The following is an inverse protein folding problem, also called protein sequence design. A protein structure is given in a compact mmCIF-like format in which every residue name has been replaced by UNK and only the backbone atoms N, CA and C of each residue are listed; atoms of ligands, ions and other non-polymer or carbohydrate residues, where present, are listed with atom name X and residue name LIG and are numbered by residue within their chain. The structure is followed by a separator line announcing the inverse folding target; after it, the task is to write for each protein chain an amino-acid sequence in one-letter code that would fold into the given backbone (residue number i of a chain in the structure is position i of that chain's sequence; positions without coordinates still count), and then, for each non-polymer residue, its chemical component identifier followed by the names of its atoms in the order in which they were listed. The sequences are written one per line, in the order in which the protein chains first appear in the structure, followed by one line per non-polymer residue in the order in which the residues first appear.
data_IF_431286831270
#
_entry.id   IF_431286831270
#
_cell.length_a   1.000
_cell.length_b   1.000
_cell.length_c   1.000
_cell.angle_alpha   90.00
_cell.angle_beta   90.00
_cell.angle_gamma   90.00
#
_symmetry.space_group_name_H-M   'P 1'
#
loop_
_entity.id
_entity.type
_entity.pdbx_description
1 polymer ?
#
# COMPACT_ATOMS: atom_id res chain seq x y z
N UNK A 1 1.71 20.57 18.49
CA UNK A 1 0.44 19.41 18.73
C UNK A 1 0.90 18.18 19.58
N UNK A 2 0.08 17.83 19.82
CA UNK A 2 0.45 16.35 20.33
C UNK A 2 -0.49 15.53 19.76
N UNK A 3 0.06 14.28 19.07
CA UNK A 3 -0.64 13.56 18.01
C UNK A 3 -0.53 11.97 18.28
N UNK A 4 -1.45 11.55 18.46
CA UNK A 4 -1.51 9.99 18.41
C UNK A 4 -1.98 9.09 16.57
N UNK A 5 -0.61 8.14 16.55
CA UNK A 5 -1.38 6.93 15.18
C UNK A 5 -1.23 6.06 16.42
N UNK A 6 -2.89 5.23 15.84
CA UNK A 6 -3.15 4.11 15.96
C UNK A 6 -3.03 3.01 14.95
N UNK A 7 -2.77 2.14 15.28
CA UNK A 7 -2.56 0.51 14.19
C UNK A 7 -2.59 -0.83 15.06
N UNK A 8 -3.86 -1.55 14.53
CA UNK A 8 -4.16 -2.61 15.40
C UNK A 8 -3.03 -3.43 15.73
N UNK A 9 -2.25 -4.29 14.49
CA UNK A 9 -1.78 -4.82 14.23
C UNK A 9 -0.17 -4.28 14.70
N UNK A 10 0.99 -4.69 15.07
CA UNK A 10 2.23 -4.65 15.87
C UNK A 10 2.89 -4.25 14.59
N UNK A 11 3.97 -3.22 13.99
CA UNK A 11 4.77 -2.64 13.28
C UNK A 11 5.53 -3.62 13.16
N UNK A 12 5.76 -4.79 13.37
CA UNK A 12 6.26 -5.84 12.84
C UNK A 12 6.68 -6.54 11.34
N UNK A 13 5.80 -5.58 10.88
CA UNK A 13 4.97 -6.96 9.45
C UNK A 13 5.51 -6.15 8.25
N UNK A 14 6.43 -5.27 8.29
CA UNK A 14 7.13 -4.35 7.20
C UNK A 14 6.15 -4.51 5.98
N UNK A 15 4.89 -4.13 6.25
CA UNK A 15 3.82 -3.98 5.17
C UNK A 15 3.83 -2.40 4.39
N UNK A 16 3.36 -1.97 3.94
CA UNK A 16 2.99 -1.22 3.12
C UNK A 16 2.02 0.00 4.27
N UNK A 17 1.32 -0.25 5.26
CA UNK A 17 0.41 0.23 6.27
C UNK A 17 1.64 1.01 7.32
N UNK A 18 2.51 -0.02 7.70
CA UNK A 18 3.46 0.24 8.67
C UNK A 18 4.36 1.01 8.33
N UNK A 19 5.43 0.74 7.04
CA UNK A 19 5.80 1.40 6.10
C UNK A 19 5.36 2.84 6.71
N UNK A 20 4.07 3.84 5.95
CA UNK A 20 3.32 4.79 6.21
C UNK A 20 3.41 5.39 7.78
N UNK A 21 3.50 4.47 8.45
CA UNK A 21 3.07 4.65 9.74
C UNK A 21 4.39 5.27 10.16
N UNK A 22 5.91 4.43 9.88
CA UNK A 22 6.92 4.85 10.71
C UNK A 22 7.58 6.18 9.68
N UNK A 23 7.28 6.32 8.70
CA UNK A 23 7.64 7.30 7.98
C UNK A 23 7.06 8.49 8.41
N UNK A 24 6.12 8.49 8.55
CA UNK A 24 4.86 9.99 9.19
C UNK A 24 5.39 10.12 10.25
N UNK A 25 5.24 8.88 11.03
CA UNK A 25 5.50 9.34 12.77
C UNK A 25 6.90 10.26 12.34
N UNK A 26 8.30 9.37 12.19
CA UNK A 26 9.56 10.05 12.21
C UNK A 26 9.33 11.64 11.47
N UNK A 27 8.53 11.93 10.75
CA UNK A 27 8.77 13.10 10.13
C UNK A 27 7.75 14.21 10.90
N UNK A 28 6.93 13.69 11.32
CA UNK A 28 5.75 14.99 12.07
C UNK A 28 6.58 15.01 13.52
N UNK A 29 7.23 14.27 14.27
CA UNK A 29 8.22 14.10 15.85
C UNK A 29 9.10 14.98 15.21
N UNK A 30 9.29 16.09 13.88
CA UNK A 30 10.44 16.94 13.75
C UNK A 30 10.27 18.14 14.67
N UNK A 31 8.63 18.38 14.58
CA UNK A 31 7.84 19.37 14.91
C UNK A 31 6.68 19.09 16.06
N UNK A 32 6.39 17.82 15.99
CA UNK A 32 5.25 17.92 17.11
C UNK A 32 5.78 16.83 17.75
N UNK A 33 5.02 16.54 18.93
CA UNK A 33 4.83 15.38 19.92
C UNK A 33 4.19 14.20 19.22
N UNK A 34 5.24 13.16 19.21
CA UNK A 34 3.78 12.09 18.58
C UNK A 34 4.35 11.24 19.30
N UNK A 35 3.05 10.01 19.24
CA UNK A 35 2.94 8.72 20.17
C UNK A 35 2.72 7.91 19.50
N UNK A 36 3.22 6.26 18.91
CA UNK A 36 1.74 5.52 18.12
C UNK A 36 2.15 3.93 18.95
N UNK A 37 1.04 4.50 18.92
CA UNK A 37 0.12 3.34 19.60
C UNK A 37 -0.28 1.89 18.68
N UNK A 38 -0.06 0.75 18.96
CA UNK A 38 -0.20 -0.74 18.51
C UNK A 38 -0.33 -1.56 19.16
N UNK A 39 -0.93 -2.62 19.04
CA UNK A 39 -1.18 -4.08 20.62
C UNK A 39 -0.21 -4.83 20.19
N UNK A 40 0.07 -5.87 20.99
CA UNK A 40 0.77 -6.70 21.29
C UNK A 40 0.99 -7.99 20.11
N UNK A 41 2.19 -7.85 19.81
CA UNK A 41 2.01 -9.38 18.81
C UNK A 41 2.95 -10.15 19.32
N UNK A 42 3.40 -12.12 19.27
CA UNK A 42 4.35 -12.56 19.74
C UNK A 42 5.61 -12.61 19.13
N UNK A 43 5.93 -11.31 18.06
CA UNK A 43 7.05 -11.38 17.27
C UNK A 43 7.79 -9.99 18.04
N UNK A 44 9.24 -10.15 18.40
CA UNK A 44 9.57 -9.07 19.09
C UNK A 44 10.37 -8.39 17.33
N UNK A 45 10.58 -7.30 17.09
CA UNK A 45 10.85 -6.57 16.34
C UNK A 45 11.64 -5.27 16.95
N UNK A 46 12.89 -5.11 16.45
CA UNK A 46 14.16 -4.20 16.92
C UNK A 46 13.40 -2.71 16.26
N UNK A 47 13.06 -1.91 17.68
CA UNK A 47 12.27 -0.66 17.72
C UNK A 47 13.44 0.16 17.54
N UNK A 48 14.55 0.02 18.12
CA UNK A 48 15.20 0.87 18.52
C UNK A 48 15.68 1.96 17.31
N UNK A 49 15.76 3.39 17.93
CA UNK A 49 16.36 4.30 17.67
C UNK A 49 14.93 4.98 16.80
N UNK A 50 13.73 4.79 17.03
CA UNK A 50 12.34 5.71 16.99
C UNK A 50 12.89 6.87 17.45
N UNK A 51 12.29 8.17 16.32
CA UNK A 51 12.60 9.52 17.16
C UNK A 51 10.97 10.10 17.56
N UNK A 52 10.07 9.02 18.24
CA UNK A 52 8.76 9.38 18.27
C UNK A 52 8.56 8.23 19.16
N UNK A 53 7.69 8.81 20.45
CA UNK A 53 7.23 7.49 21.56
C UNK A 53 6.80 6.10 20.54
N UNK A 54 6.97 4.75 21.25
CA UNK A 54 6.26 3.75 21.07
C UNK A 54 5.68 3.26 21.99
N UNK A 55 4.22 2.61 21.89
CA UNK A 55 3.35 1.93 22.97
C UNK A 55 3.16 0.88 22.28
N UNK A 56 3.07 0.12 23.13
CA UNK A 56 2.36 -1.14 22.92
C UNK A 56 1.31 -1.73 23.67
N UNK A 57 -0.35 -1.19 23.64
CA UNK A 57 -1.35 -2.09 24.36
C UNK A 57 -1.81 -3.19 24.33
N UNK A 58 -2.63 -4.04 25.44
CA UNK A 58 -3.10 -5.18 25.18
C UNK A 58 -4.46 -4.76 24.92
N UNK A 59 -4.97 -5.96 23.76
CA UNK A 59 -6.26 -6.02 23.33
C UNK A 59 -6.40 -7.22 23.79
N UNK A 60 -7.84 -7.68 23.26
CA UNK A 60 -8.70 -8.82 23.43
C UNK A 60 -9.67 -8.80 22.37
N UNK A 61 -10.14 -9.77 21.82
CA UNK A 61 -11.33 -10.04 20.83
C UNK A 61 -12.33 -10.40 21.73
N UNK A 62 -13.65 -9.30 21.38
CA UNK A 62 -14.68 -9.56 21.69
C UNK A 62 -15.86 -10.23 20.85
N UNK A 63 -16.09 -10.94 20.85
CA UNK A 63 -17.64 -11.05 19.99
C UNK A 63 -16.89 -11.74 18.19
N UNK A 64 -15.92 -12.33 18.60
CA UNK A 64 -15.30 -12.67 17.38
C UNK A 64 -14.61 -11.33 16.04
N UNK A 65 -14.91 -10.02 16.42
CA UNK A 65 -14.47 -9.70 15.26
C UNK A 65 -14.46 -7.99 15.91
N UNK A 66 -14.93 -7.72 17.47
CA UNK A 66 -14.82 -6.59 18.42
C UNK A 66 -13.34 -6.66 18.65
N UNK A 67 -13.01 -6.19 18.89
CA UNK A 67 -11.79 -5.62 19.73
C UNK A 67 -11.83 -4.64 20.57
N UNK A 68 -11.39 -5.37 21.83
CA UNK A 68 -11.41 -4.12 23.15
C UNK A 68 -9.85 -3.51 23.38
N UNK A 69 -10.04 -2.46 23.37
CA UNK A 69 -8.69 -1.66 23.46
C UNK A 69 -8.73 -0.34 24.12
N UNK A 70 -9.86 -0.87 25.52
CA UNK A 70 -10.04 0.47 26.72
C UNK A 70 -8.79 0.79 27.33
N UNK A 71 -7.68 0.12 27.17
CA UNK A 71 -6.65 0.76 27.65
C UNK A 71 -6.31 1.78 27.04
N UNK A 72 -6.54 2.57 25.84
CA UNK A 72 -6.14 3.55 24.98
C UNK A 72 -6.34 4.38 25.55
N UNK A 73 -7.47 4.47 26.61
CA UNK A 73 -7.41 5.87 26.71
C UNK A 73 -6.80 6.54 27.73
N UNK A 74 -5.74 5.89 28.88
CA UNK A 74 -4.96 6.53 29.44
C UNK A 74 -3.91 7.22 28.60
N UNK A 75 -3.87 6.81 27.46
CA UNK A 75 -2.46 7.46 26.55
C UNK A 75 -3.15 8.75 25.35
N UNK A 76 -4.69 8.61 25.00
CA UNK A 76 -5.31 9.60 24.67
C UNK A 76 -5.75 10.74 24.90
N UNK A 77 -5.26 10.95 26.64
CA UNK A 77 -6.19 12.31 27.28
C UNK A 77 -5.85 13.30 27.19
N UNK A 78 -4.11 13.93 26.62
CA UNK A 78 -3.64 14.03 26.32
C UNK A 78 -3.31 14.68 25.24
N UNK A 79 -4.14 14.31 23.97
CA UNK A 79 -3.78 14.13 22.86
C UNK A 79 -4.72 14.98 21.63
N UNK A 80 -4.06 15.78 20.94
CA UNK A 80 -4.69 17.07 20.04
C UNK A 80 -5.74 16.21 19.49
N UNK A 81 -5.20 15.16 18.46
CA UNK A 81 -5.08 14.45 17.41
C UNK A 81 -4.63 13.45 17.45
N UNK A 82 -6.29 12.32 16.91
CA UNK A 82 -5.44 10.73 16.76
C UNK A 82 -5.93 10.71 15.08
N UNK A 83 -4.92 9.87 14.99
CA UNK A 83 -4.81 8.97 13.28
C UNK A 83 -5.06 8.10 13.70
N UNK A 84 -6.67 7.26 13.25
CA UNK A 84 -6.36 5.95 13.51
C UNK A 84 -6.99 4.94 12.13
N UNK A 85 -6.29 3.92 11.78
CA UNK A 85 -6.65 3.07 10.66
C UNK A 85 -8.13 2.39 10.51
N UNK A 86 -8.24 2.57 9.61
CA UNK A 86 -9.97 2.47 9.07
C UNK A 86 -9.77 0.83 8.92
N UNK A 87 -9.64 0.21 9.55
CA UNK A 87 -9.20 -1.40 9.48
C UNK A 87 -10.20 -2.34 10.36
N UNK A 88 -10.49 -2.52 11.76
CA UNK A 88 -10.71 -3.02 12.66
C UNK A 88 -11.83 -2.65 13.38
N UNK A 89 -12.77 -3.14 12.81
CA UNK A 89 -14.46 -2.93 13.49
C UNK A 89 -14.16 -3.05 14.94
N UNK A 90 -15.08 -1.94 15.68
CA UNK A 90 -14.72 -2.01 17.48
C UNK A 90 -13.93 -0.26 17.54
N UNK A 91 -12.68 -0.73 17.13
CA UNK A 91 -11.76 0.21 17.24
C UNK A 91 -12.04 1.87 17.29
N UNK A 92 -12.77 1.70 15.97
CA UNK A 92 -13.25 3.01 15.78
C UNK A 92 -14.19 3.68 17.22
N UNK A 93 -14.96 3.05 17.25
CA UNK A 93 -16.24 3.46 18.53
C UNK A 93 -14.90 3.83 19.64
N UNK A 94 -14.13 3.14 20.33
CA UNK A 94 -13.35 3.31 21.04
C UNK A 94 -12.42 4.57 21.36
N UNK A 95 -12.01 4.48 19.69
CA UNK A 95 -10.74 5.31 19.75
C UNK A 95 -12.09 7.15 19.57
N UNK A 96 -13.30 7.49 19.22
CA UNK A 96 -13.70 8.22 19.00
C UNK A 96 -14.29 8.54 20.42
N UNK A 97 -14.90 7.54 21.41
CA UNK A 97 -15.10 8.04 22.67
C UNK A 97 -14.05 8.56 23.03
N UNK A 98 -12.66 8.18 22.97
CA UNK A 98 -11.84 9.34 24.19
C UNK A 98 -10.63 10.17 23.42
N UNK A 99 -10.97 10.61 22.43
CA UNK A 99 -10.15 11.52 21.19
C UNK A 99 -10.50 12.73 21.20
N UNK A 100 -10.23 13.94 21.26
CA UNK A 100 -10.67 15.11 21.20
C UNK A 100 -10.98 15.06 19.66
N UNK A 101 -10.50 15.04 18.45
CA UNK A 101 -10.44 14.89 17.44
C UNK A 101 -9.74 13.51 16.57
N UNK A 102 -10.58 12.97 15.54
CA UNK A 102 -9.88 11.82 14.94
C UNK A 102 -10.08 11.96 13.40
N UNK A 103 -9.23 11.75 12.93
CA UNK A 103 -8.96 11.26 11.37
C UNK A 103 -9.07 9.76 11.32
N UNK A 104 -9.73 8.74 10.82
CA UNK A 104 -9.80 7.81 10.02
C UNK A 104 -9.11 7.78 8.88
N UNK A 105 -8.17 6.33 8.54
CA UNK A 105 -7.62 6.66 7.61
C UNK A 105 -7.75 5.15 6.64
N UNK A 106 -8.29 5.39 5.43
CA UNK A 106 -8.55 4.43 4.84
C UNK A 106 -7.36 3.66 3.68
N UNK A 107 -6.26 2.76 4.85
CA UNK A 107 -5.85 2.26 3.71
C UNK A 107 -5.78 1.16 3.02
N UNK A 108 -6.83 0.42 3.28
CA UNK A 108 -7.25 -0.67 2.49
C UNK A 108 -8.79 -0.97 2.25
N UNK A 109 -8.22 -1.48 0.78
CA UNK A 109 -10.11 -2.00 0.44
C UNK A 109 -10.47 -2.63 1.32
N UNK A 110 -12.59 -2.93 1.91
CA UNK A 110 -12.86 -3.46 2.62
C UNK A 110 -13.41 -4.35 1.97
N UNK A 111 -13.27 -4.75 0.57
CA UNK A 111 -14.18 -5.08 0.04
C UNK A 111 -13.66 -7.32 -0.20
N UNK A 112 -13.86 -7.80 1.11
CA UNK A 112 -13.40 -9.28 1.10
C UNK A 112 -15.04 -9.78 1.10
N UNK A 113 -14.96 -11.03 0.20
CA UNK A 113 -16.20 -11.52 -0.57
C UNK A 113 -17.00 -12.38 0.31
N UNK A 114 -15.97 -13.03 0.85
CA UNK A 114 -17.06 -14.26 1.91
C UNK A 114 -17.74 -13.98 3.28
N UNK A 115 -17.23 -12.23 3.52
CA UNK A 115 -18.18 -11.46 4.58
C UNK A 115 -18.43 -10.50 4.11
N UNK A 116 -18.81 -10.63 3.26
CA UNK A 116 -19.55 -8.86 2.47
C UNK A 116 -20.76 -8.57 3.54
N UNK A 117 -21.63 -9.27 3.21
CA UNK A 117 -23.08 -9.15 4.05
C UNK A 117 -23.12 -8.77 5.86
N UNK A 118 -22.40 -9.04 6.66
CA UNK A 118 -21.56 -9.41 7.99
C UNK A 118 -20.88 -8.01 7.98
N UNK A 119 -20.07 -7.54 7.33
CA UNK A 119 -19.13 -6.78 7.06
C UNK A 119 -20.12 -5.42 6.84
N UNK A 120 -20.73 -5.21 5.43
CA UNK A 120 -21.76 -4.43 5.15
C UNK A 120 -22.98 -3.66 6.04
N UNK A 121 -23.38 -4.47 7.09
CA UNK A 121 -23.79 -4.36 8.06
C UNK A 121 -23.20 -3.63 9.39
N UNK A 122 -22.53 -3.80 9.68
CA UNK A 122 -21.60 -3.50 10.70
C UNK A 122 -20.88 -2.27 10.47
N UNK A 123 -20.42 -2.26 9.13
CA UNK A 123 -19.19 -0.93 8.36
C UNK A 123 -20.61 0.23 8.40
N UNK A 124 -21.97 -0.49 8.02
CA UNK A 124 -22.94 1.06 7.71
C UNK A 124 -23.57 1.43 9.45
N UNK A 125 -23.18 0.55 10.26
CA UNK A 125 -23.20 1.04 11.83
C UNK A 125 -22.36 2.16 12.16
N UNK A 126 -20.91 1.83 12.11
CA UNK A 126 -20.21 2.41 12.46
C UNK A 126 -19.84 3.12 11.36
N UNK A 127 -20.23 3.38 10.20
CA UNK A 127 -20.17 4.52 9.03
C UNK A 127 -20.84 6.02 9.88
N UNK A 128 -22.16 5.56 10.51
CA UNK A 128 -23.52 6.17 10.95
C UNK A 128 -22.61 6.87 12.17
N UNK A 129 -22.25 6.17 12.86
CA UNK A 129 -21.10 6.82 13.87
C UNK A 129 -19.77 7.38 13.93
N UNK A 130 -19.15 7.50 12.81
CA UNK A 130 -18.00 8.17 12.43
C UNK A 130 -18.11 9.17 11.22
N UNK A 131 -19.61 9.27 10.82
CA UNK A 131 -19.35 9.98 9.83
C UNK A 131 -19.12 11.30 9.61
N UNK A 132 -18.94 11.64 10.37
CA UNK A 132 -19.22 13.24 11.10
C UNK A 132 -17.43 13.85 11.25
N UNK A 133 -16.86 12.53 11.52
CA UNK A 133 -15.61 13.01 12.00
C UNK A 133 -14.71 13.38 10.80
N UNK A 134 -13.44 13.30 10.71
CA UNK A 134 -12.31 13.74 9.47
C UNK A 134 -11.64 12.33 8.83
N UNK A 135 -11.46 12.12 7.94
CA UNK A 135 -11.79 10.57 6.70
C UNK A 135 -10.38 11.20 5.87
N UNK A 136 -9.15 10.33 5.86
CA UNK A 136 -8.24 10.58 4.58
C UNK A 136 -8.50 9.09 4.23
N UNK A 137 -8.34 9.41 2.71
CA UNK A 137 -8.51 8.85 1.79
C UNK A 137 -7.32 8.78 0.82
N UNK A 138 -6.65 7.62 0.23
CA UNK A 138 -5.85 7.44 -0.89
C UNK A 138 -5.96 8.06 -2.48
N UNK A 139 -7.17 7.75 -2.47
CA UNK A 139 -7.79 7.88 -3.88
C UNK A 139 -8.80 8.58 -4.00
N UNK A 140 -9.24 9.39 -5.00
CA UNK A 140 -10.53 10.19 -5.26
C UNK A 140 -11.64 8.71 -5.35
N UNK A 141 -11.60 8.17 -5.86
CA UNK A 141 -12.68 6.88 -6.16
C UNK A 141 -12.80 6.65 -5.27
N UNK A 142 -12.23 6.13 -4.08
CA UNK A 142 -12.40 5.98 -2.71
C UNK A 142 -12.82 7.07 -2.12
N UNK A 143 -13.04 8.03 -2.12
CA UNK A 143 -13.37 9.12 -1.11
C UNK A 143 -14.63 9.42 -2.05
N UNK A 144 -15.11 9.12 -3.11
CA UNK A 144 -16.36 9.24 -3.85
C UNK A 144 -17.69 8.43 -3.42
N UNK A 145 -17.16 6.85 -3.31
CA UNK A 145 -17.87 5.88 -2.39
C UNK A 145 -17.94 6.61 -0.78
N UNK A 146 -17.27 7.07 -0.29
CA UNK A 146 -18.09 7.71 1.39
C UNK A 146 -18.62 8.83 1.24
N UNK A 147 -18.18 9.93 0.08
CA UNK A 147 -19.10 11.05 -0.07
C UNK A 147 -20.18 10.58 -0.60
N UNK A 148 -20.37 9.52 -1.23
CA UNK A 148 -22.26 9.21 -1.35
C UNK A 148 -22.95 8.51 -0.61
N UNK A 149 -21.70 7.94 0.64
CA UNK A 149 -22.95 7.58 2.67
C UNK A 149 -22.67 8.92 2.88
N UNK A 150 -22.52 10.25 2.41
CA UNK A 150 -22.49 11.31 3.78
C UNK A 150 -21.40 11.55 4.85
N UNK A 151 -20.15 11.41 3.97
CA UNK A 151 -19.50 11.69 4.72
C UNK A 151 -18.87 12.70 4.11
N UNK A 152 -18.44 13.67 4.58
CA UNK A 152 -18.37 15.59 4.47
C UNK A 152 -16.80 15.86 4.76
N UNK A 153 -16.24 15.71 5.88
CA UNK A 153 -14.86 16.04 6.15
C UNK A 153 -13.88 15.20 5.69
N UNK A 154 -13.57 15.24 4.11
CA UNK A 154 -12.41 14.20 3.51
C UNK A 154 -11.51 14.90 3.34
N UNK A 155 -10.32 14.37 3.15
CA UNK A 155 -8.67 14.29 2.99
C UNK A 155 -8.60 13.59 1.95
N UNK A 156 -8.07 13.82 0.82
CA UNK A 156 -7.05 13.14 -0.02
C UNK A 156 -6.15 12.88 -0.32
N UNK A 157 -5.42 12.41 0.62
CA UNK A 157 -3.50 12.47 -0.03
C UNK A 157 -2.85 10.58 -0.29
N UNK A 158 -2.51 10.42 -1.44
CA UNK A 158 -1.84 9.43 -1.67
C UNK A 158 -0.68 8.62 -0.58
N UNK A 159 -0.37 7.86 -0.80
CA UNK A 159 1.10 7.38 -0.44
C UNK A 159 2.02 7.98 -0.94
N UNK A 160 3.35 7.97 -0.80
CA UNK A 160 4.32 8.56 -0.85
C UNK A 160 5.98 7.46 -1.09
N UNK A 161 6.86 8.20 -1.83
CA UNK A 161 7.69 7.35 -1.96
C UNK A 161 9.38 8.26 -1.72
N UNK A 162 10.36 8.07 -1.11
CA UNK A 162 11.54 8.84 -0.95
C UNK A 162 12.33 8.60 -2.27
N UNK A 163 11.86 9.38 -2.87
CA UNK A 163 12.05 8.91 -4.38
C UNK A 163 14.04 9.24 -4.79
N UNK A 164 14.59 9.33 -4.07
CA UNK A 164 16.07 9.89 -3.85
C UNK A 164 16.67 8.49 -3.68
N UNK A 165 15.66 7.67 -2.95
CA UNK A 165 16.13 5.82 -2.65
C UNK A 165 16.39 5.24 -3.87
N UNK A 166 15.19 5.77 -4.60
CA UNK A 166 14.88 4.54 -5.80
C UNK A 166 16.03 5.19 -7.37
N UNK A 167 16.77 4.71 -7.56
CA UNK A 167 17.48 5.31 -8.56
C UNK A 167 17.64 3.92 -9.51
N UNK A 168 17.20 4.45 -10.66
CA UNK A 168 16.77 3.83 -12.20
C UNK A 168 18.56 2.99 -12.00
N UNK A 169 18.82 1.93 -12.64
CA UNK A 169 19.98 1.64 -13.18
C UNK A 169 19.77 1.31 -14.95
N UNK A 170 20.81 1.04 -15.17
CA UNK A 170 20.88 1.13 -16.85
C UNK A 170 20.53 -0.36 -16.93
N UNK A 171 19.28 -0.33 -17.84
CA UNK A 171 18.72 -2.05 -18.01
C UNK A 171 19.44 -3.35 -18.55
N UNK A 172 19.58 -4.16 -18.58
CA UNK A 172 19.91 -5.08 -19.20
C UNK A 172 19.11 -5.52 -20.49
N UNK A 173 19.91 -6.04 -21.63
CA UNK A 173 19.22 -6.65 -22.73
C UNK A 173 19.49 -8.01 -23.18
N UNK A 174 19.59 -8.68 -22.11
CA UNK A 174 19.58 -9.94 -22.06
C UNK A 174 18.77 -10.87 -22.28
N UNK A 175 18.31 -10.68 -21.12
CA UNK A 175 16.77 -11.41 -20.02
C UNK A 175 15.42 -10.17 -20.43
N UNK A 176 14.20 -10.34 -20.06
CA UNK A 176 13.72 -9.38 -20.06
C UNK A 176 12.93 -9.95 -18.40
N UNK A 177 13.62 -9.17 -17.24
CA UNK A 177 13.40 -9.74 -16.07
C UNK A 177 12.28 -9.27 -15.99
N UNK A 178 11.01 -9.84 -15.21
CA UNK A 178 9.64 -9.36 -14.84
C UNK A 178 9.78 -9.57 -13.03
N UNK A 179 9.65 -8.63 -12.24
CA UNK A 179 9.39 -8.51 -11.23
C UNK A 179 8.17 -8.67 -10.63
N UNK A 180 7.66 -9.87 -9.96
CA UNK A 180 6.48 -9.86 -9.15
C UNK A 180 6.05 -9.65 -7.97
N UNK A 181 6.62 -8.46 -7.11
CA UNK A 181 6.52 -8.00 -5.26
C UNK A 181 5.04 -9.02 -4.76
N UNK A 182 5.35 -9.66 -3.72
CA UNK A 182 4.90 -9.80 -2.97
C UNK A 182 3.47 -11.09 -3.70
N UNK A 183 3.23 -11.33 -4.75
CA UNK A 183 2.95 -12.18 -5.77
C UNK A 183 3.36 -13.29 -5.25
N UNK A 184 2.15 -14.22 -4.00
CA UNK A 184 3.01 -15.55 -3.53
C UNK A 184 1.37 -16.06 -2.95
N UNK A 185 0.12 -15.41 -2.92
CA UNK A 185 -1.03 -16.20 -2.51
C UNK A 185 -2.23 -15.72 -3.58
N UNK A 186 -3.80 -16.20 -3.56
CA UNK A 186 -4.61 -15.88 -4.71
C UNK A 186 -5.15 -14.84 -4.65
N UNK A 187 -5.16 -13.99 -3.52
CA UNK A 187 -5.57 -12.45 -3.41
C UNK A 187 -4.82 -11.79 -4.38
N UNK A 188 -3.26 -12.31 -4.09
CA UNK A 188 -2.00 -11.86 -5.04
C UNK A 188 -1.95 -11.88 -6.42
N UNK A 189 -2.98 -12.85 -6.80
CA UNK A 189 -2.71 -13.44 -8.18
C UNK A 189 -1.90 -14.60 -8.43
N UNK A 190 -1.21 -15.36 -7.22
CA UNK A 190 -0.12 -16.69 -7.81
C UNK A 190 -0.57 -17.36 -8.96
N UNK A 191 -2.40 -17.67 -8.89
CA UNK A 191 -2.77 -18.57 -9.65
C UNK A 191 -2.88 -17.99 -11.29
N UNK A 192 -2.71 -16.67 -11.40
CA UNK A 192 -2.64 -15.90 -12.57
C UNK A 192 -1.23 -16.07 -13.06
N UNK A 193 -0.40 -15.65 -11.83
CA UNK A 193 1.30 -15.43 -12.02
C UNK A 193 1.63 -16.87 -13.01
N UNK A 194 1.45 -17.81 -12.21
CA UNK A 194 1.89 -19.55 -12.85
C UNK A 194 1.10 -19.39 -14.45
N UNK A 195 -0.36 -19.53 -14.48
CA UNK A 195 -0.58 -19.47 -15.87
C UNK A 195 0.43 -18.40 -17.01
N UNK A 196 0.35 -17.11 -16.55
CA UNK A 196 0.82 -16.62 -17.75
C UNK A 196 2.35 -16.71 -17.73
N UNK A 197 3.31 -16.88 -16.78
CA UNK A 197 4.32 -17.55 -16.83
C UNK A 197 4.54 -19.10 -18.03
N UNK A 198 3.57 -19.94 -17.54
CA UNK A 198 3.38 -21.39 -18.37
C UNK A 198 3.23 -20.87 -20.22
N UNK A 199 2.07 -19.93 -20.43
CA UNK A 199 2.23 -19.64 -21.54
C UNK A 199 3.62 -18.91 -22.05
N UNK A 200 4.36 -18.16 -21.63
CA UNK A 200 5.24 -17.08 -21.93
C UNK A 200 6.94 -18.01 -22.11
N UNK A 201 6.95 -19.03 -21.41
CA UNK A 201 8.01 -20.50 -21.51
C UNK A 201 8.83 -20.30 -23.06
N UNK A 202 7.75 -20.04 -24.09
CA UNK A 202 8.28 -20.04 -25.35
C UNK A 202 8.95 -19.70 -25.81
N UNK A 203 9.04 -18.47 -25.02
CA UNK A 203 10.09 -17.06 -25.14
C UNK A 203 11.19 -17.44 -23.77
N UNK A 204 12.23 -17.70 -24.66
CA UNK A 204 13.98 -18.27 -23.88
C UNK A 204 14.29 -16.91 -22.95
N UNK A 205 14.02 -16.31 -23.60
CA UNK A 205 14.25 -14.43 -22.59
C UNK A 205 13.51 -13.77 -21.68
N UNK A 206 12.60 -13.87 -21.19
CA UNK A 206 11.54 -13.85 -20.51
C UNK A 206 11.58 -14.65 -19.31
N UNK A 207 11.85 -13.81 -17.75
CA UNK A 207 11.80 -14.58 -16.53
C UNK A 207 11.28 -13.92 -15.86
N UNK A 208 10.44 -14.28 -14.82
CA UNK A 208 9.87 -14.26 -13.65
C UNK A 208 10.40 -14.15 -12.18
N UNK A 209 10.49 -13.35 -11.12
CA UNK A 209 11.01 -12.90 -10.08
C UNK A 209 9.86 -12.71 -8.88
N UNK A 210 9.59 -13.35 -8.02
CA UNK A 210 9.17 -13.21 -7.17
C UNK A 210 9.15 -12.84 -5.33
N UNK A 211 8.65 -12.36 -5.16
CA UNK A 211 9.31 -11.73 -3.84
C UNK A 211 8.72 -11.50 -2.95
N UNK A 212 8.97 -12.26 -1.36
CA UNK A 212 8.33 -11.93 -0.42
C UNK A 212 7.75 -13.01 0.56
N UNK A 213 6.99 -13.70 0.98
CA UNK A 213 6.48 -15.07 1.84
C UNK A 213 6.94 -16.37 0.83
N UNK A 214 6.88 -17.54 1.04
CA UNK A 214 7.34 -18.27 0.77
C UNK A 214 5.51 -18.27 -0.06
N UNK A 215 5.60 -18.34 -1.15
CA UNK A 215 4.32 -18.98 -2.31
C UNK A 215 3.49 -20.39 -2.15
N UNK A 216 2.28 -20.18 -1.82
CA UNK A 216 1.53 -21.29 -1.97
C UNK A 216 1.40 -22.36 -2.40
N UNK A 217 2.20 -22.60 -3.96
CA UNK A 217 2.45 -22.79 -4.90
C UNK A 217 3.66 -23.49 -4.66
N UNK A 218 4.34 -24.50 -4.73
CA UNK A 218 5.47 -25.69 -4.12
C UNK A 218 6.18 -25.43 -6.03
N UNK A 219 5.38 -25.73 -6.39
CA UNK A 219 6.37 -25.99 -7.81
C UNK A 219 5.57 -24.77 -8.79
N UNK A 220 7.19 -23.78 -8.92
CA UNK A 220 6.54 -22.56 -9.78
C UNK A 220 7.32 -23.17 -11.57
N UNK A 221 6.91 -22.08 -12.65
CA UNK A 221 7.31 -22.93 -13.93
C UNK A 221 8.75 -22.62 -14.04
N UNK A 222 9.54 -23.52 -14.91
CA UNK A 222 11.11 -23.35 -14.94
C UNK A 222 11.46 -21.27 -15.05
N UNK A 223 10.93 -20.69 -15.83
CA UNK A 223 11.16 -19.26 -15.69
C UNK A 223 11.05 -18.48 -14.79
N UNK A 224 9.83 -18.78 -13.45
CA UNK A 224 9.51 -18.07 -12.17
C UNK A 224 11.17 -18.71 -11.14
N UNK A 225 11.47 -17.87 -10.69
CA UNK A 225 12.25 -17.44 -9.51
C UNK A 225 12.04 -16.90 -8.51
N UNK A 226 12.07 -17.99 -7.22
CA UNK A 226 11.55 -16.93 -5.83
C UNK A 226 12.57 -16.88 -5.19
N UNK A 227 12.89 -15.32 -5.17
CA UNK A 227 14.09 -14.77 -4.00
C UNK A 227 13.87 -14.34 -2.48
N UNK A 228 12.36 -15.09 -2.13
CA UNK A 228 12.31 -14.71 -0.81
C UNK A 228 12.28 -13.68 0.01
N UNK A 229 11.99 -13.25 0.99
CA UNK A 229 11.94 -11.74 1.79
C UNK A 229 12.77 -11.18 1.69
N UNK A 230 13.33 -10.16 1.31
CA UNK A 230 14.15 -8.80 0.98
C UNK A 230 14.02 -7.89 2.12
N UNK A 231 15.04 -7.29 2.66
CA UNK A 231 15.47 -6.05 3.27
C UNK A 231 14.97 -4.84 2.23
N UNK A 232 14.84 -3.23 3.04
CA UNK A 232 14.93 -2.39 1.68
C UNK A 232 15.64 -2.12 0.85
N UNK A 233 16.82 -2.51 1.33
CA UNK A 233 17.87 -2.04 -0.12
C UNK A 233 18.09 -3.41 -0.87
N UNK A 234 18.32 -4.83 -0.22
CA UNK A 234 17.89 -5.66 -1.64
C UNK A 234 17.25 -5.61 -2.35
N UNK A 235 15.92 -4.80 -2.16
CA UNK A 235 14.80 -4.94 -2.82
C UNK A 235 14.82 -3.84 -3.70
N UNK A 236 15.01 -2.92 -3.24
CA UNK A 236 15.97 -1.62 -3.92
C UNK A 236 16.64 -2.37 -5.32
N UNK A 237 17.84 -2.49 -4.96
CA UNK A 237 18.63 -3.01 -6.08
C UNK A 237 18.03 -4.06 -6.81
N UNK A 238 17.52 -5.39 -6.51
CA UNK A 238 16.45 -6.09 -6.98
C UNK A 238 15.76 -5.67 -8.28
N UNK A 239 14.87 -4.38 -7.94
CA UNK A 239 13.67 -4.13 -8.67
C UNK A 239 14.24 -2.92 -9.29
N UNK A 240 15.69 -2.30 -9.60
CA UNK A 240 16.38 -1.25 -10.21
C UNK A 240 16.95 -2.23 -11.22
N UNK A 241 17.06 -3.70 -11.13
CA UNK A 241 17.65 -4.68 -12.75
C UNK A 241 16.55 -4.94 -13.29
N UNK A 242 15.18 -5.24 -13.32
CA UNK A 242 14.25 -5.74 -13.63
C UNK A 242 13.60 -4.76 -14.40
N UNK A 243 13.11 -5.40 -15.78
CA UNK A 243 12.31 -4.29 -16.87
C UNK A 243 10.87 -4.49 -16.81
N UNK A 244 10.01 -4.92 -16.03
CA UNK A 244 8.34 -4.86 -16.36
C UNK A 244 8.45 -4.97 -14.72
N UNK A 245 7.02 -4.49 -13.81
CA UNK A 245 6.88 -5.06 -12.88
C UNK A 245 5.14 -5.77 -13.44
N UNK A 246 4.98 -7.03 -12.70
CA UNK A 246 3.46 -7.52 -13.11
C UNK A 246 3.19 -7.60 -12.16
N UNK A 247 1.78 -7.44 -11.59
CA UNK A 247 1.06 -7.14 -10.14
C UNK A 247 -0.60 -7.83 -10.75
N UNK A 248 -0.99 -8.84 -10.75
CA UNK A 248 -2.54 -9.72 -11.02
C UNK A 248 -2.99 -9.61 -9.45
N UNK A 249 -2.94 -8.76 -9.14
CA UNK A 249 -3.70 -8.48 -7.65
C UNK A 249 -5.14 -8.44 -7.99
N UNK A 250 -6.02 -9.24 -6.89
CA UNK A 250 -7.50 -9.01 -6.85
C UNK A 250 -7.89 -7.86 -6.19
N UNK A 251 -6.91 -7.35 -5.33
CA UNK A 251 -7.52 -6.52 -4.51
C UNK A 251 -6.12 -5.54 -4.23
N UNK A 252 -6.26 -3.91 -4.22
CA UNK A 252 -5.50 -2.97 -4.02
C UNK A 252 -6.39 -1.85 -3.65
N UNK A 253 -5.78 -1.06 -2.67
CA UNK A 253 -6.36 0.49 -2.10
C UNK A 253 -4.94 1.40 -3.03
N UNK A 254 -3.77 1.27 -2.95
CA UNK A 254 -2.64 2.49 -3.16
C UNK A 254 -1.66 1.35 -3.12
N UNK A 255 -1.06 0.36 -4.21
CA UNK A 255 0.33 -0.42 -3.70
C UNK A 255 1.82 0.22 -3.80
N UNK A 256 2.46 0.28 -3.21
CA UNK A 256 3.48 0.55 -3.07
C UNK A 256 4.35 0.16 -3.95
N UNK A 257 4.44 -1.18 -3.83
CA UNK A 257 4.90 -1.90 -5.00
C UNK A 257 5.02 -1.08 -6.31
N UNK A 258 3.76 -0.78 -6.61
CA UNK A 258 3.60 -0.02 -8.01
C UNK A 258 4.38 1.09 -7.99
N UNK A 259 4.41 2.23 -6.98
CA UNK A 259 4.87 3.47 -6.73
C UNK A 259 6.86 3.15 -6.84
N UNK A 260 7.12 2.06 -5.75
CA UNK A 260 8.65 1.53 -5.89
C UNK A 260 9.23 1.10 -7.02
N UNK A 261 8.06 0.56 -8.29
CA UNK A 261 8.83 0.44 -9.97
C UNK A 261 9.05 1.09 -10.46
N UNK A 262 7.78 2.40 -10.74
CA UNK A 262 7.65 3.03 -11.04
C UNK A 262 8.60 4.37 -10.85
N UNK A 263 9.47 4.61 -9.73
CA UNK A 263 10.48 5.23 -9.47
C UNK A 263 12.06 4.73 -9.29
N UNK A 264 11.78 3.27 -9.65
CA UNK A 264 13.28 2.77 -10.79
C UNK A 264 12.69 2.96 -12.43
N UNK A 265 12.02 3.20 -12.86
CA UNK A 265 11.79 3.16 -14.21
C UNK A 265 11.07 2.13 -14.76
N UNK A 266 10.86 1.07 -14.03
CA UNK A 266 9.98 -0.13 -14.42
C UNK A 266 8.30 0.22 -15.02
N UNK A 267 8.32 0.34 -16.25
CA UNK A 267 6.64 -0.07 -16.71
C UNK A 267 5.65 -1.25 -16.05
N UNK A 268 4.58 -1.06 -15.80
CA UNK A 268 3.44 -1.70 -15.16
C UNK A 268 2.74 -2.74 -15.83
N UNK A 269 2.69 -3.70 -15.51
CA UNK A 269 1.25 -4.45 -15.82
C UNK A 269 0.70 -4.92 -14.63
N UNK A 270 -0.66 -4.50 -14.27
CA UNK A 270 -1.31 -4.24 -13.13
C UNK A 270 -2.76 -4.60 -13.05
N UNK A 271 -3.48 -5.26 -12.51
CA UNK A 271 -4.92 -5.49 -12.55
C UNK A 271 -6.10 -4.07 -12.75
N UNK A 272 -6.78 -4.54 -13.46
CA UNK A 272 -7.53 -3.14 -13.80
C UNK A 272 -8.26 -3.14 -12.54
N UNK A 273 -7.83 -1.97 -11.08
CA UNK A 273 -8.85 -1.91 -10.18
C UNK A 273 -8.93 -0.79 -10.53
N UNK A 274 -10.07 -0.60 -10.12
CA UNK A 274 -10.83 1.31 -9.95
C UNK A 274 -9.63 2.03 -8.71
N UNK A 275 -9.39 1.36 -7.89
CA UNK A 275 -8.41 2.43 -7.41
C UNK A 275 -6.98 2.55 -7.62
N UNK A 276 -6.71 1.74 -7.82
CA UNK A 276 -5.52 1.78 -9.08
C UNK A 276 -4.95 2.64 -9.71
N UNK A 277 -6.30 2.43 -10.80
CA UNK A 277 -6.34 3.72 -11.86
C UNK A 277 -6.64 4.84 -11.24
N UNK A 278 -7.15 5.22 -10.48
CA UNK A 278 -7.22 6.63 -9.52
C UNK A 278 -6.35 6.86 -8.87
N UNK A 279 -5.63 6.22 -8.74
CA UNK A 279 -4.36 6.35 -7.63
C UNK A 279 -3.05 6.49 -8.85
N UNK A 280 -3.00 6.37 -10.02
CA UNK A 280 -1.70 6.34 -11.16
C UNK A 280 -2.13 7.10 -12.33
N UNK A 281 -3.67 7.03 -12.27
CA UNK A 281 -4.11 7.81 -13.78
C UNK A 281 -3.64 6.67 -15.27
N UNK A 282 -4.05 7.25 -16.35
CA UNK A 282 -3.61 6.30 -17.72
C UNK A 282 -2.61 7.08 -18.02
N UNK A 283 -1.47 6.20 -17.88
CA UNK A 283 0.04 6.65 -19.01
C UNK A 283 0.09 5.33 -19.82
N UNK A 284 1.13 6.04 -20.91
CA UNK A 284 1.46 4.52 -21.63
C UNK A 284 2.73 3.39 -20.82
N UNK A 285 3.27 4.01 -19.73
CA UNK A 285 4.09 2.82 -18.63
C UNK A 285 3.34 2.24 -17.90
N UNK A 286 2.23 2.45 -17.80
CA UNK A 286 1.06 1.79 -16.95
C UNK A 286 -0.17 0.79 -18.03
N UNK A 287 -0.11 -0.55 -17.94
CA UNK A 287 -0.75 -1.15 -18.49
C UNK A 287 -1.80 -1.69 -17.46
N UNK A 288 -3.17 -1.70 -17.57
CA UNK A 288 -4.23 -2.31 -16.69
C UNK A 288 -4.94 -2.88 -17.32
N UNK A 289 -4.70 -4.30 -17.06
CA UNK A 289 -4.98 -5.64 -17.60
C UNK A 289 -6.41 -5.87 -16.86
N UNK A 290 -7.45 -6.99 -17.71
CA UNK A 290 -8.77 -7.05 -17.46
C UNK A 290 -8.34 -8.08 -16.13
N UNK A 291 -9.55 -7.32 -14.89
CA UNK A 291 -8.95 -8.63 -13.74
C UNK A 291 -9.28 -10.25 -14.22
N UNK A 292 -8.78 -11.01 -13.45
CA UNK A 292 -8.30 -12.69 -13.90
C UNK A 292 -8.77 -12.84 -15.32
N UNK A 293 -8.17 -11.90 -16.43
CA UNK A 293 -8.10 -12.41 -17.45
C UNK A 293 -6.31 -12.61 -18.05
N UNK A 294 -6.12 -13.66 -18.20
CA UNK A 294 -4.94 -14.61 -18.42
C UNK A 294 -4.40 -13.99 -19.71
N UNK A 295 -5.02 -13.98 -21.02
CA UNK A 295 -4.55 -13.00 -21.63
C UNK A 295 -4.27 -12.30 -22.15
N UNK A 296 -5.08 -11.09 -21.12
CA UNK A 296 -4.67 -9.76 -21.37
C UNK A 296 -3.67 -8.88 -20.46
N UNK A 297 -3.59 -9.72 -19.69
CA UNK A 297 -2.18 -9.85 -18.62
C UNK A 297 -1.04 -10.20 -19.93
N UNK A 298 -0.96 -11.16 -20.53
CA UNK A 298 -0.29 -11.86 -21.30
C UNK A 298 0.14 -10.42 -22.54
N UNK A 299 -0.93 -10.17 -23.07
CA UNK A 299 -1.22 -9.14 -23.83
C UNK A 299 0.08 -7.11 -23.65
N UNK A 300 -0.38 -7.51 -22.29
CA UNK A 300 0.36 -6.19 -21.45
C UNK A 300 1.71 -6.67 -21.45
N UNK A 301 2.35 -7.80 -21.16
CA UNK A 301 3.43 -7.86 -21.07
C UNK A 301 4.06 -7.74 -22.66
N UNK A 302 3.62 -8.46 -23.20
CA UNK A 302 4.19 -8.91 -24.71
C UNK A 302 4.28 -7.07 -25.58
N UNK A 303 3.36 -6.53 -24.87
CA UNK A 303 3.60 -4.97 -25.61
C UNK A 303 4.79 -4.38 -25.04
N UNK A 304 5.25 -4.43 -23.89
CA UNK A 304 6.76 -3.71 -23.54
C UNK A 304 7.67 -4.91 -23.08
N UNK A 305 7.55 -6.45 -23.60
CA UNK A 305 8.68 -6.89 -24.43
C UNK A 305 9.23 -6.59 -25.58
N UNK A 306 8.10 -6.31 -26.75
CA UNK A 306 8.37 -6.17 -28.26
C UNK A 306 9.02 -4.35 -28.37
N UNK A 307 8.42 -3.46 -27.43
CA UNK A 307 9.35 -2.61 -26.84
C UNK A 307 10.77 -2.62 -26.78
N UNK A 308 11.30 -3.48 -25.52
CA UNK A 308 12.35 -3.67 -25.03
C UNK A 308 13.43 -4.13 -26.03
N UNK A 309 12.32 -5.66 -26.71
CA UNK A 309 13.16 -6.09 -27.95
C UNK A 309 13.95 -5.28 -28.96
N UNK A 310 12.57 -4.64 -29.58
CA UNK A 310 13.11 -4.20 -30.61
C UNK A 310 12.90 -2.44 -30.95
N UNK A 311 12.99 -1.90 -30.24
CA UNK A 311 13.08 -0.37 -30.54
C UNK A 311 13.43 0.11 -28.67
N UNK A 312 15.06 0.15 -28.12
CA UNK A 312 15.40 0.37 -26.89
C UNK A 312 14.97 2.13 -26.76
N UNK A 313 15.18 2.92 -27.41
CA UNK A 313 14.88 4.73 -27.33
C UNK A 313 13.68 4.40 -26.79
N UNK A 314 12.77 3.91 -27.28
CA UNK A 314 10.83 3.90 -26.82
C UNK A 314 11.06 2.88 -25.45
N UNK A 315 11.69 2.12 -25.46
CA UNK A 315 11.88 1.62 -23.82
C UNK A 315 12.12 2.51 -22.82
N UNK A 316 13.36 3.08 -23.19
CA UNK A 316 13.89 4.53 -22.41
C UNK A 316 13.18 5.44 -22.10
N UNK A 317 12.35 5.94 -23.07
CA UNK A 317 11.60 6.77 -22.69
C UNK A 317 10.25 6.64 -21.87
N UNK A 318 9.66 5.52 -21.90
CA UNK A 318 8.99 4.57 -20.72
C UNK A 318 9.30 4.21 -19.69
N UNK A 319 10.61 4.19 -19.49
CA UNK A 319 11.25 4.02 -18.03
C UNK A 319 11.50 5.83 -17.45
N UNK A 320 11.76 6.56 -18.14
CA UNK A 320 11.28 7.94 -17.75
C UNK A 320 10.42 8.42 -17.84
N UNK A 321 9.35 8.18 -18.58
CA UNK A 321 7.95 8.46 -17.54
C UNK A 321 7.56 7.69 -16.79
N UNK A 322 8.17 6.67 -16.35
CA UNK A 322 7.47 5.52 -15.17
C UNK A 322 7.58 6.51 -14.28
N UNK A 323 9.30 6.66 -14.03
CA UNK A 323 9.76 7.51 -12.73
C UNK A 323 8.97 9.17 -12.52
N UNK A 324 8.19 9.65 -13.88
CA UNK A 324 7.67 11.09 -13.70
C UNK A 324 6.58 10.95 -13.17
N UNK A 325 6.00 10.06 -13.16
CA UNK A 325 4.44 9.20 -12.34
C UNK A 325 5.02 9.55 -11.14
N UNK A 326 6.07 8.63 -10.85
CA UNK A 326 6.58 8.62 -9.78
C UNK A 326 6.75 9.73 -8.37
N UNK A 327 7.82 10.28 -9.15
CA UNK A 327 7.80 11.86 -8.74
C UNK A 327 7.16 12.79 -7.85
N UNK A 328 5.78 12.72 -9.09
CA UNK A 328 4.82 13.67 -7.94
C UNK A 328 4.31 12.46 -6.50
N UNK A 329 4.38 11.56 -6.32
CA UNK A 329 4.31 11.03 -5.07
C UNK A 329 5.50 11.12 -3.90
N UNK A 330 6.50 11.76 -4.12
CA UNK A 330 7.98 12.10 -3.90
C UNK A 330 7.50 12.58 -2.33
N UNK A 331 8.22 12.12 -1.12
CA UNK A 331 7.97 11.93 0.21
C UNK A 331 7.90 14.13 1.04
N UNK A 332 9.12 14.48 -0.24
CA UNK A 332 9.07 15.71 0.19
C UNK A 332 7.64 16.82 -0.58
N UNK A 333 7.01 16.27 -1.13
CA UNK A 333 5.53 16.95 -1.67
C UNK A 333 4.25 16.27 -0.78
N UNK A 334 4.78 15.08 0.09
CA UNK A 334 3.38 14.39 0.25
C UNK A 334 3.19 14.58 1.88
N UNK A 335 4.51 14.33 2.25
CA UNK A 335 4.90 14.51 4.12
C UNK A 335 3.63 15.68 4.73
N UNK A 336 4.54 17.02 3.56
CA UNK A 336 3.76 18.25 4.24
C UNK A 336 2.73 18.66 3.73
N UNK A 337 1.71 18.16 3.05
CA UNK A 337 0.15 17.92 2.94
C UNK A 337 -0.30 17.06 3.65
N UNK A 338 0.54 15.62 4.37
CA UNK A 338 -0.19 14.92 5.65
C UNK A 338 0.28 15.71 6.74
N UNK A 339 0.90 16.61 6.92
CA UNK A 339 1.25 17.47 8.61
C UNK A 339 0.39 19.05 8.24
N UNK A 340 -0.21 19.68 7.32
CA UNK A 340 -1.11 19.80 7.10
C UNK A 340 -2.94 19.52 7.55
N UNK A 341 -2.82 18.29 6.67
CA UNK A 341 -4.13 17.79 7.25
C UNK A 341 -4.08 17.65 8.95
N UNK A 342 -3.04 17.17 9.66
CA UNK A 342 -3.29 17.18 10.78
C UNK A 342 -3.39 18.83 11.79
N UNK A 343 -2.71 19.53 10.86
CA UNK A 343 -2.86 21.42 11.61
C UNK A 343 -4.14 22.19 11.47
N UNK A 344 -4.77 21.61 10.16
CA UNK A 344 -6.43 21.71 9.49
C UNK A 344 -7.48 21.29 10.68
N UNK A 345 -7.22 20.20 10.93
CA UNK A 345 -8.33 19.25 12.13
C UNK A 345 -7.79 19.49 13.13
N UNK A 346 -6.51 20.34 13.94
CA UNK A 346 -6.43 20.86 15.13
C UNK A 346 -7.12 22.14 15.91
N UNK A 347 -6.64 23.02 14.13
CA UNK A 347 -7.83 23.92 14.19
C UNK A 347 -8.87 23.95 14.01
N UNK A 348 -9.33 23.12 13.78
CA UNK A 348 -11.04 22.97 13.55
C UNK A 348 -11.78 22.84 14.94
N UNK A 349 -12.50 24.28 15.38
CA UNK A 349 -13.62 24.34 16.55
C UNK A 349 -14.08 23.34 16.49
#
# INVERSE_FOLDING_TARGET
MKIAIFNLPHLSFNRGGEKWIIKVASYLSKKHGVKVITTDSNKKYDLNNLNFDYIVIKHKKKYGLLHDISEIKSYLKDIDVTYAFYVWFGTQIEILKYSKRVIFGHHSPLDKPIQKIYYSLLENIIARKIKDSYHHFLTEYRANIYRKKGFKKIFIIPNFIELNKYKPKEKSYDKFKIICPGVVNIEKGIDILVKVAENLRKYDDIEFYITGNKPIYENLPANVKYLGLLNEDEYIDIISDKNLMFLPTRQEAFPFSVLENLAVGNPIVVSNLPDVISAFGEFESVYYAKLNNVEDYINGILKYYQIWKNNKDKYEELSKKAREIASKFDSNIILPKIEEMFKKVYESS
#
